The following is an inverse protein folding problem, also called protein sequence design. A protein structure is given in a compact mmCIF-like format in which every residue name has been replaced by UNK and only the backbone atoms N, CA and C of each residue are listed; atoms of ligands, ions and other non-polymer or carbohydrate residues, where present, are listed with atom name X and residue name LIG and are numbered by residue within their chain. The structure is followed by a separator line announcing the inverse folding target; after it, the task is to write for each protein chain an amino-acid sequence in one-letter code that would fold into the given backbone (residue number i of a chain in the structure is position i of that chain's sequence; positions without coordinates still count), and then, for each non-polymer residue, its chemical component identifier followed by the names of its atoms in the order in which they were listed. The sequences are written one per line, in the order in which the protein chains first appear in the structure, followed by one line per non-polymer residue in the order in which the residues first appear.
data_IF_991678606694
#
_entry.id   IF_991678606694
#
_cell.length_a   1.000
_cell.length_b   1.000
_cell.length_c   1.000
_cell.angle_alpha   90.00
_cell.angle_beta   90.00
_cell.angle_gamma   90.00
#
_symmetry.space_group_name_H-M   'P 1'
#
loop_
_entity.id
_entity.type
_entity.pdbx_description
1 polymer ?
#
# COMPACT_ATOMS: atom_id res chain seq x y z
N UNK A 1 -19.02 13.98 -19.72
CA UNK A 1 -18.44 13.62 -18.58
C UNK A 1 -17.18 12.89 -18.82
N UNK A 2 -16.13 13.02 -18.72
CA UNK A 2 -14.89 13.23 -19.13
C UNK A 2 -14.48 11.72 -17.99
N UNK A 3 -14.82 10.38 -18.95
CA UNK A 3 -14.01 8.91 -18.37
C UNK A 3 -12.53 9.45 -17.66
N UNK A 4 -12.70 9.29 -16.83
CA UNK A 4 -11.54 9.28 -15.88
C UNK A 4 -10.67 7.79 -16.01
N UNK A 5 -9.85 7.80 -16.57
CA UNK A 5 -9.13 6.41 -16.64
C UNK A 5 -9.47 5.62 -15.16
N UNK A 6 -10.08 4.62 -15.64
CA UNK A 6 -10.44 3.47 -14.47
C UNK A 6 -9.52 3.20 -14.64
N UNK A 7 -8.38 3.79 -13.22
CA UNK A 7 -7.78 2.78 -12.92
C UNK A 7 -8.18 1.85 -11.64
N UNK A 8 -7.64 0.55 -11.94
CA UNK A 8 -8.05 -0.58 -11.02
C UNK A 8 -8.34 0.15 -9.79
N UNK A 9 -9.06 0.04 -8.81
CA UNK A 9 -8.95 0.23 -7.59
C UNK A 9 -8.08 -0.75 -6.86
N UNK A 10 -7.34 -0.65 -6.07
CA UNK A 10 -6.59 -1.15 -4.69
C UNK A 10 -6.33 -1.25 -3.73
N UNK A 11 -6.19 -2.30 -3.04
CA UNK A 11 -6.09 -1.88 -1.55
C UNK A 11 -4.97 -3.16 -0.99
N UNK A 12 -4.11 -2.25 0.07
CA UNK A 12 -3.57 -3.00 1.04
C UNK A 12 -3.69 -2.58 1.92
N UNK A 13 -3.93 -4.63 2.81
CA UNK A 13 -4.53 -4.57 3.99
C UNK A 13 -3.25 -5.31 4.95
N UNK A 14 -2.47 -3.93 5.87
CA UNK A 14 -1.91 -4.27 6.61
C UNK A 14 -1.88 -4.91 7.83
N UNK A 15 -3.46 -5.73 8.11
CA UNK A 15 -3.47 -6.47 9.16
C UNK A 15 -3.31 -8.13 8.42
N UNK A 16 -3.47 -8.46 7.42
CA UNK A 16 -2.58 -9.63 6.81
C UNK A 16 -1.65 -9.85 6.66
N UNK A 17 -0.26 -8.86 7.58
CA UNK A 17 0.75 -9.04 7.98
C UNK A 17 0.66 -9.33 9.49
N UNK A 18 1.79 -10.52 9.65
CA UNK A 18 2.23 -10.32 10.58
C UNK A 18 3.45 -9.32 10.83
N UNK A 19 2.94 -8.05 11.71
CA UNK A 19 3.82 -7.28 12.69
C UNK A 19 3.65 -7.04 13.53
N UNK A 20 5.08 -6.51 14.37
CA UNK A 20 5.05 -6.51 15.85
C UNK A 20 3.97 -5.46 16.26
N UNK A 21 4.00 -4.45 15.24
CA UNK A 21 3.13 -3.16 15.71
C UNK A 21 1.25 -3.41 15.29
N UNK A 22 0.96 -4.62 15.27
CA UNK A 22 -0.51 -5.57 15.20
C UNK A 22 -1.11 -4.12 14.48
N UNK A 23 -0.59 -3.91 13.09
CA UNK A 23 -1.26 -2.55 12.37
C UNK A 23 -2.80 -2.98 12.30
N UNK A 24 -3.86 -2.31 12.35
CA UNK A 24 -5.30 -2.58 11.89
C UNK A 24 -5.72 -1.44 10.60
N UNK A 25 -4.78 -1.12 9.99
CA UNK A 25 -4.86 -0.44 8.81
C UNK A 25 -5.07 -0.93 7.56
N UNK A 26 -6.02 -0.40 6.73
CA UNK A 26 -5.97 -1.02 5.49
C UNK A 26 -5.96 0.22 4.44
N UNK A 27 -5.65 0.60 3.20
CA UNK A 27 -5.54 1.52 2.41
C UNK A 27 -6.22 1.33 1.18
N UNK A 28 -6.91 2.09 0.54
CA UNK A 28 -7.46 1.57 -0.76
C UNK A 28 -7.63 3.39 -2.07
N UNK A 29 -7.67 2.94 -3.01
CA UNK A 29 -7.34 3.60 -4.10
C UNK A 29 -7.02 3.28 -5.37
N UNK A 30 -5.97 4.29 -5.79
CA UNK A 30 -5.08 4.12 -7.19
C UNK A 30 -4.34 3.64 -6.68
N UNK A 31 -3.77 2.23 -7.85
CA UNK A 31 -2.19 1.43 -7.48
C UNK A 31 -1.16 2.80 -7.05
N UNK A 32 -1.04 3.66 -7.36
CA UNK A 32 0.06 4.40 -7.14
C UNK A 32 -0.01 5.61 -6.42
N UNK A 33 -1.48 5.56 -5.23
CA UNK A 33 -1.92 6.35 -4.16
C UNK A 33 -1.76 5.36 -3.29
N UNK A 34 -1.97 4.17 -3.39
CA UNK A 34 -1.67 2.89 -2.24
C UNK A 34 -0.35 2.78 -2.05
N UNK A 35 0.42 2.80 -3.48
CA UNK A 35 1.46 2.34 -2.69
C UNK A 35 2.47 3.57 -2.17
N UNK A 36 2.25 4.79 -2.45
CA UNK A 36 3.10 6.01 -2.47
C UNK A 36 2.54 5.80 -0.65
N UNK A 37 1.17 5.66 0.04
CA UNK A 37 0.87 6.07 1.17
C UNK A 37 1.45 4.48 1.86
N UNK A 38 1.36 3.12 1.68
CA UNK A 38 1.94 2.08 2.15
C UNK A 38 3.31 2.16 2.14
N UNK A 39 4.18 2.76 1.67
CA UNK A 39 5.69 2.89 1.85
C UNK A 39 6.15 3.99 2.64
N UNK A 40 5.10 4.98 2.99
CA UNK A 40 4.96 5.73 4.45
C UNK A 40 5.14 5.58 5.34
N UNK A 41 3.55 4.88 5.35
CA UNK A 41 3.46 3.68 6.66
C UNK A 41 4.65 3.04 6.94
N UNK A 42 4.97 2.12 6.09
CA UNK A 42 6.18 1.13 6.59
C UNK A 42 7.55 1.80 7.04
N UNK A 43 7.74 3.23 6.35
CA UNK A 43 8.86 3.79 6.61
C UNK A 43 8.79 4.29 8.71
N UNK A 44 7.45 5.59 8.10
CA UNK A 44 7.36 5.63 9.75
C UNK A 44 6.41 4.94 11.00
N UNK A 45 5.82 4.35 10.39
CA UNK A 45 5.45 3.35 11.49
C UNK A 45 6.09 1.90 11.89
N UNK A 46 6.81 1.33 10.83
CA UNK A 46 7.99 -0.31 10.93
C UNK A 46 9.12 0.16 10.94
N UNK A 47 9.16 1.74 10.65
CA UNK A 47 11.15 1.99 10.46
C UNK A 47 11.77 1.53 9.18
N UNK A 48 11.24 0.52 8.30
CA UNK A 48 11.48 0.09 6.98
C UNK A 48 12.47 1.45 6.22
N UNK A 49 13.35 0.90 5.42
CA UNK A 49 14.10 1.78 4.72
C UNK A 49 13.18 2.18 3.26
N UNK A 50 12.92 3.57 2.87
CA UNK A 50 12.52 3.61 1.25
C UNK A 50 13.42 3.27 0.29
N UNK A 51 13.43 2.11 0.42
CA UNK A 51 14.25 1.27 -0.84
C UNK A 51 13.33 0.68 -2.00
N UNK A 52 13.83 0.70 -3.26
CA UNK A 52 13.06 0.63 -4.22
C UNK A 52 12.62 -1.04 -4.56
N UNK A 53 13.22 -1.85 -3.30
CA UNK A 53 12.85 -3.43 -3.04
C UNK A 53 11.51 -3.39 -1.90
N UNK A 54 11.51 -2.71 -1.18
CA UNK A 54 10.56 -2.64 -0.42
C UNK A 54 8.85 -2.39 -1.35
N UNK A 55 9.68 -1.20 -2.38
CA UNK A 55 8.11 -0.22 -2.99
C UNK A 55 7.93 -1.79 -3.93
N UNK A 56 8.69 -2.66 -4.25
CA UNK A 56 8.37 -3.68 -5.65
C UNK A 56 7.44 -4.51 -4.52
N UNK A 57 8.41 -5.37 -3.02
CA UNK A 57 7.70 -5.89 -2.08
C UNK A 57 6.09 -5.19 -1.83
N UNK A 58 5.70 -4.23 -1.55
CA UNK A 58 4.51 -3.48 -1.70
C UNK A 58 3.88 -3.56 -2.89
N UNK A 59 4.01 -3.65 -4.15
CA UNK A 59 3.49 -3.54 -5.08
C UNK A 59 3.10 -5.32 -5.42
N UNK A 60 3.89 -6.12 -4.50
CA UNK A 60 3.60 -7.66 -5.18
C UNK A 60 2.09 -8.18 -4.06
N UNK A 61 1.88 -6.91 -2.85
CA UNK A 61 0.93 -7.22 -1.81
C UNK A 61 -0.59 -6.64 -1.93
N UNK A 62 -0.32 -5.79 -3.26
CA UNK A 62 -1.63 -4.92 -3.72
C UNK A 62 -2.99 -6.13 -4.05
N UNK A 63 -3.64 -5.82 -3.51
CA UNK A 63 -5.00 -6.62 -3.91
C UNK A 63 -5.78 -5.74 -5.14
N UNK A 64 -6.73 -6.55 -5.59
CA UNK A 64 -8.31 -5.80 -6.18
C UNK A 64 -9.00 -5.59 -5.33
N UNK A 65 -9.89 -4.60 -5.15
CA UNK A 65 -10.81 -3.66 -4.33
C UNK A 65 -12.13 -4.53 -5.01
#
# INVERSE_FOLDING_TARGET
MSQRIQEKRKVIDCRLFPSEKNCSLAISGTEQEVLTVAVRHAVQEHGHQDSPELRQQLKTLLKDE
#
